data_IF_521321510573
#
_entry.id   IF_521321510573
#
_cell.length_a   1.000
_cell.length_b   1.000
_cell.length_c   1.000
_cell.angle_alpha   90.00
_cell.angle_beta   90.00
_cell.angle_gamma   90.00
#
_symmetry.space_group_name_H-M   'P 1'
#
loop_
_entity.id
_entity.type
_entity.pdbx_description
1 polymer ?
#
# COMPACT_ATOMS: atom_id res chain seq x y z
N UNK A 1 -27.68 -77.71 -54.68
CA UNK A 1 -26.88 -77.50 -53.83
C UNK A 1 -26.57 -78.39 -52.72
N UNK A 2 -26.02 -79.40 -52.52
CA UNK A 2 -26.24 -80.73 -51.55
C UNK A 2 -26.03 -80.29 -50.15
N UNK A 3 -26.97 -80.39 -49.45
CA UNK A 3 -26.70 -80.67 -47.98
C UNK A 3 -25.17 -80.63 -47.03
N UNK A 4 -24.85 -81.32 -47.52
CA UNK A 4 -23.28 -81.69 -47.54
C UNK A 4 -22.29 -80.58 -47.65
N UNK A 5 -22.23 -79.94 -48.94
CA UNK A 5 -21.32 -78.72 -49.00
C UNK A 5 -21.56 -77.79 -48.31
N UNK A 6 -22.62 -76.90 -47.65
CA UNK A 6 -23.32 -76.42 -47.04
C UNK A 6 -22.65 -77.01 -45.37
N UNK A 7 -22.90 -77.79 -44.88
CA UNK A 7 -22.80 -78.29 -43.93
C UNK A 7 -20.76 -78.48 -43.31
N UNK A 8 -19.97 -78.58 -44.67
CA UNK A 8 -18.45 -78.66 -44.20
C UNK A 8 -17.72 -77.17 -44.57
N UNK A 9 -18.49 -76.37 -45.22
CA UNK A 9 -18.02 -74.71 -45.84
C UNK A 9 -18.90 -74.00 -44.54
N UNK A 10 -19.72 -73.91 -44.34
CA UNK A 10 -20.13 -73.04 -43.01
C UNK A 10 -19.22 -72.91 -42.14
N UNK A 11 -18.37 -73.71 -40.85
CA UNK A 11 -17.60 -72.75 -40.29
C UNK A 11 -16.31 -72.24 -40.65
N UNK A 12 -15.78 -72.28 -41.73
CA UNK A 12 -15.45 -71.60 -42.44
C UNK A 12 -15.64 -70.72 -42.54
N UNK A 13 -16.69 -70.46 -43.29
CA UNK A 13 -17.50 -68.96 -43.30
C UNK A 13 -17.81 -67.98 -42.36
N UNK A 14 -17.86 -68.50 -41.13
CA UNK A 14 -18.49 -67.85 -40.20
C UNK A 14 -16.80 -67.53 -39.73
N UNK A 15 -16.25 -68.17 -39.18
CA UNK A 15 -15.08 -68.27 -38.91
C UNK A 15 -14.17 -66.79 -39.72
N UNK A 16 -14.53 -66.58 -40.83
CA UNK A 16 -13.93 -65.77 -41.82
C UNK A 16 -14.83 -64.15 -41.26
N UNK A 17 -16.14 -64.69 -41.34
CA UNK A 17 -16.83 -63.38 -40.51
C UNK A 17 -16.50 -62.63 -39.38
N UNK A 18 -16.27 -63.70 -38.47
CA UNK A 18 -15.55 -63.17 -37.13
C UNK A 18 -14.62 -63.00 -37.37
N UNK A 19 -13.74 -62.80 -37.59
CA UNK A 19 -12.45 -62.56 -38.13
C UNK A 19 -12.66 -61.43 -38.86
N UNK A 20 -13.28 -60.55 -40.27
CA UNK A 20 -13.59 -59.46 -40.35
C UNK A 20 -14.15 -58.60 -39.74
N UNK A 21 -15.43 -59.48 -38.64
CA UNK A 21 -15.67 -57.92 -37.41
C UNK A 21 -14.77 -57.89 -36.50
N UNK A 22 -13.96 -58.82 -35.95
CA UNK A 22 -13.02 -58.68 -35.53
C UNK A 22 -11.91 -56.92 -35.53
N UNK A 23 -11.67 -57.46 -37.21
CA UNK A 23 -10.58 -56.34 -37.62
C UNK A 23 -11.51 -54.88 -38.10
N UNK A 24 -12.35 -54.95 -38.19
CA UNK A 24 -13.41 -53.94 -38.28
C UNK A 24 -13.69 -53.11 -36.74
N UNK A 25 -13.93 -54.24 -35.73
CA UNK A 25 -13.72 -53.77 -34.00
C UNK A 25 -12.99 -52.99 -33.98
N UNK A 26 -11.21 -53.89 -33.82
CA UNK A 26 -10.12 -53.33 -34.00
C UNK A 26 -9.93 -51.70 -34.43
N UNK A 27 -10.25 -51.43 -36.03
CA UNK A 27 -9.77 -50.24 -36.91
C UNK A 27 -10.90 -49.37 -36.02
N UNK A 28 -11.99 -49.42 -35.66
CA UNK A 28 -13.05 -48.72 -35.12
C UNK A 28 -12.19 -48.33 -33.68
N UNK A 29 -12.24 -48.82 -33.07
CA UNK A 29 -11.15 -48.99 -31.66
C UNK A 29 -9.86 -47.52 -31.46
N UNK A 30 -8.61 -48.20 -32.77
CA UNK A 30 -8.22 -47.70 -32.88
C UNK A 30 -8.43 -46.33 -33.08
N UNK A 31 -9.28 -45.88 -34.17
CA UNK A 31 -9.62 -44.61 -34.59
C UNK A 31 -10.11 -43.71 -33.37
N UNK A 32 -11.00 -44.42 -32.68
CA UNK A 32 -11.52 -43.69 -31.52
C UNK A 32 -10.26 -43.34 -30.03
N UNK A 33 -9.58 -44.31 -30.22
CA UNK A 33 -8.17 -44.18 -29.83
C UNK A 33 -6.91 -42.71 -29.89
N UNK A 34 -7.37 -42.54 -30.94
CA UNK A 34 -6.18 -41.95 -31.86
C UNK A 34 -7.20 -40.33 -31.59
N UNK A 35 -8.15 -40.35 -31.75
CA UNK A 35 -9.27 -38.75 -31.51
C UNK A 35 -8.82 -38.28 -30.25
N UNK A 36 -8.97 -39.28 -29.46
CA UNK A 36 -9.20 -38.95 -27.99
C UNK A 36 -7.51 -38.85 -26.78
N UNK A 37 -6.56 -39.60 -27.93
CA UNK A 37 -4.95 -39.15 -27.28
C UNK A 37 -4.51 -37.23 -28.39
N UNK A 38 -5.06 -37.45 -29.41
CA UNK A 38 -5.03 -35.98 -30.13
C UNK A 38 -5.95 -34.76 -29.53
N UNK A 39 -7.32 -35.30 -28.70
CA UNK A 39 -7.72 -34.31 -27.78
C UNK A 39 -6.99 -34.06 -26.58
N UNK A 40 -6.73 -34.85 -26.34
CA UNK A 40 -5.61 -35.13 -24.93
C UNK A 40 -4.54 -34.11 -25.13
N UNK A 41 -3.73 -33.97 -26.17
CA UNK A 41 -2.54 -33.40 -26.70
C UNK A 41 -2.85 -31.44 -26.62
N UNK A 42 -3.85 -31.58 -27.61
CA UNK A 42 -4.86 -30.28 -27.13
C UNK A 42 -4.53 -29.59 -26.29
N UNK A 43 -5.57 -30.07 -25.69
CA UNK A 43 -5.75 -29.72 -24.13
C UNK A 43 -4.51 -29.35 -23.41
N UNK A 44 -3.31 -30.45 -23.52
CA UNK A 44 -2.37 -30.26 -22.62
C UNK A 44 -1.18 -29.04 -23.15
N UNK A 45 -1.19 -28.78 -24.43
CA UNK A 45 -0.63 -27.65 -24.74
C UNK A 45 -1.33 -26.63 -24.49
N UNK A 46 -2.69 -26.33 -24.72
CA UNK A 46 -3.93 -25.41 -24.59
C UNK A 46 -3.15 -25.11 -22.45
N UNK A 47 -3.08 -26.10 -21.46
CA UNK A 47 -2.60 -25.23 -20.46
C UNK A 47 -1.75 -25.30 -20.21
N UNK A 48 -0.60 -25.69 -21.01
CA UNK A 48 0.68 -25.04 -20.97
C UNK A 48 0.97 -23.76 -21.45
N UNK A 49 0.06 -23.48 -22.56
CA UNK A 49 0.05 -21.84 -23.09
C UNK A 49 -0.92 -21.54 -21.79
N UNK A 50 -2.02 -21.37 -20.90
CA UNK A 50 -2.29 -20.67 -20.11
C UNK A 50 -1.51 -20.29 -19.09
N UNK A 51 -0.68 -21.57 -18.61
CA UNK A 51 -0.10 -21.37 -17.48
C UNK A 51 1.28 -20.19 -17.73
N UNK A 52 1.29 -20.30 -18.86
CA UNK A 52 2.40 -19.34 -19.24
C UNK A 52 1.70 -17.62 -19.18
N UNK A 53 0.71 -17.60 -19.68
CA UNK A 53 0.18 -16.47 -19.82
C UNK A 53 -0.32 -15.93 -18.33
N UNK A 54 -0.99 -17.06 -17.59
CA UNK A 54 -0.55 -16.62 -16.05
C UNK A 54 0.18 -15.61 -15.11
N UNK A 55 0.98 -16.80 -15.54
CA UNK A 55 2.30 -16.43 -15.36
C UNK A 55 3.02 -14.69 -15.29
N UNK A 56 2.65 -14.44 -16.71
CA UNK A 56 2.97 -13.22 -17.62
C UNK A 56 2.19 -12.32 -16.63
N UNK A 57 0.69 -12.78 -16.93
CA UNK A 57 -0.02 -11.64 -16.09
C UNK A 57 0.15 -11.66 -14.77
N UNK A 58 0.38 -12.52 -14.03
CA UNK A 58 0.69 -12.04 -12.43
C UNK A 58 2.10 -11.36 -12.73
N UNK A 59 3.01 -11.69 -13.32
CA UNK A 59 4.28 -10.55 -13.32
C UNK A 59 3.98 -9.22 -13.68
N UNK A 60 3.40 -8.85 -14.59
CA UNK A 60 2.61 -7.55 -14.82
C UNK A 60 2.37 -6.95 -13.94
N UNK A 61 1.02 -7.59 -13.64
CA UNK A 61 0.16 -6.96 -12.04
C UNK A 61 1.42 -6.81 -10.79
N UNK A 62 2.25 -7.78 -10.54
CA UNK A 62 2.82 -7.62 -9.08
C UNK A 62 3.75 -6.09 -9.93
N UNK A 63 4.44 -6.23 -11.01
CA UNK A 63 5.58 -4.73 -11.70
C UNK A 63 4.10 -3.56 -11.31
N UNK A 64 2.85 -3.69 -11.83
CA UNK A 64 1.87 -2.52 -11.98
C UNK A 64 1.93 -2.04 -10.39
N UNK A 65 1.37 -2.67 -9.35
CA UNK A 65 1.36 -2.84 -7.90
C UNK A 65 2.51 -2.21 -6.99
N UNK A 66 3.62 -2.75 -7.92
CA UNK A 66 4.78 -2.38 -6.93
C UNK A 66 5.00 -1.20 -7.38
N UNK A 67 5.04 -0.39 -8.72
CA UNK A 67 4.48 0.64 -9.46
C UNK A 67 4.07 1.44 -8.78
N UNK A 68 2.93 1.13 -8.53
CA UNK A 68 2.15 2.33 -7.95
C UNK A 68 2.24 2.32 -6.96
N UNK A 69 2.40 1.48 -5.64
CA UNK A 69 3.23 1.91 -3.71
C UNK A 69 4.15 2.83 -3.88
N UNK A 70 5.42 2.60 -5.21
CA UNK A 70 6.63 3.26 -4.69
C UNK A 70 5.96 5.17 -5.36
N UNK A 71 5.26 5.10 -6.19
CA UNK A 71 4.61 6.53 -6.85
C UNK A 71 3.65 6.85 -5.35
N UNK A 72 2.82 6.33 -4.77
CA UNK A 72 2.27 6.69 -3.58
C UNK A 72 2.88 6.60 -2.42
N UNK A 73 4.06 5.74 -2.07
CA UNK A 73 4.59 6.18 -1.00
C UNK A 73 5.73 7.67 -1.61
N UNK A 74 6.16 8.31 -2.78
CA UNK A 74 6.89 9.19 -3.24
C UNK A 74 5.90 10.31 -2.65
N UNK A 75 4.57 10.24 -3.15
CA UNK A 75 4.35 11.03 -2.96
C UNK A 75 3.90 11.64 -1.40
N UNK A 76 3.45 10.26 -0.53
CA UNK A 76 3.41 10.72 0.74
C UNK A 76 4.64 11.62 1.26
N UNK A 77 5.87 10.77 0.72
CA UNK A 77 6.85 11.64 1.42
C UNK A 77 6.96 13.08 1.14
N UNK A 78 6.86 13.15 -0.28
CA UNK A 78 6.37 14.83 -0.42
C UNK A 78 5.61 15.55 0.85
N UNK A 79 4.75 15.23 0.96
CA UNK A 79 3.76 15.41 1.28
C UNK A 79 3.90 15.65 3.33
N UNK A 80 4.70 14.60 3.74
CA UNK A 80 5.19 14.80 4.67
C UNK A 80 6.23 16.02 4.89
N UNK A 81 7.33 15.56 3.88
CA UNK A 81 8.55 16.68 3.77
C UNK A 81 8.21 18.49 3.83
N UNK A 82 6.87 18.96 3.51
CA UNK A 82 6.39 19.73 2.89
C UNK A 82 5.26 20.38 4.30
N UNK A 83 4.96 19.13 5.50
CA UNK A 83 4.36 19.43 6.38
C UNK A 83 5.43 19.73 7.35
N UNK A 84 6.24 19.06 7.47
CA UNK A 84 7.59 19.13 8.09
C UNK A 84 7.92 20.73 8.12
N UNK A 85 8.13 20.94 6.86
CA UNK A 85 8.52 22.60 6.27
C UNK A 85 7.38 23.79 6.76
N UNK A 86 6.18 23.55 6.80
CA UNK A 86 5.24 24.62 7.45
C UNK A 86 5.27 24.32 9.08
N UNK A 87 5.76 23.39 9.56
CA UNK A 87 5.28 22.93 10.79
C UNK A 87 6.95 23.87 11.56
N UNK A 88 8.13 23.68 11.17
CA UNK A 88 9.12 24.70 11.12
C UNK A 88 9.01 25.71 11.02
N UNK A 89 8.58 26.88 10.25
CA UNK A 89 8.12 27.82 9.66
C UNK A 89 7.20 28.40 11.06
N UNK A 90 6.53 27.88 11.31
CA UNK A 90 5.10 28.24 12.43
C UNK A 90 5.41 28.41 13.87
N UNK A 91 6.60 27.27 13.94
CA UNK A 91 7.34 26.96 15.50
C UNK A 91 8.27 28.35 15.62
N UNK A 92 9.27 28.96 14.37
CA UNK A 92 9.81 29.53 13.96
C UNK A 92 9.26 31.02 14.27
N UNK A 93 7.96 31.21 13.47
CA UNK A 93 7.33 32.05 13.76
C UNK A 93 7.11 32.81 15.09
N UNK A 94 6.38 31.54 15.38
CA UNK A 94 5.89 31.91 17.43
C UNK A 94 7.08 32.27 18.29
N UNK A 95 7.91 31.41 17.99
CA UNK A 95 8.96 31.40 19.06
C UNK A 95 9.75 32.89 18.70
N UNK A 96 9.58 33.91 17.56
CA UNK A 96 10.38 34.75 17.07
C UNK A 96 9.42 35.88 17.43
N UNK A 97 7.63 35.50 17.81
CA UNK A 97 7.40 36.73 18.88
C UNK A 97 7.40 36.30 20.17
N UNK A 98 7.51 35.22 20.62
CA UNK A 98 7.80 35.70 21.72
C UNK A 98 9.13 36.35 22.28
N UNK A 99 10.17 36.40 21.46
CA UNK A 99 10.89 36.92 21.70
C UNK A 99 11.00 38.41 21.39
N UNK A 100 10.24 38.82 20.68
CA UNK A 100 9.76 40.11 19.94
C UNK A 100 9.17 40.84 20.63
N UNK A 101 8.30 40.00 21.57
CA UNK A 101 7.56 40.75 23.11
C UNK A 101 8.13 41.03 24.11
N UNK A 102 8.94 40.02 24.42
CA UNK A 102 10.12 40.09 25.65
C UNK A 102 10.96 41.54 24.78
N UNK A 103 11.44 41.36 24.04
CA UNK A 103 12.77 42.87 24.12
C UNK A 103 11.59 43.85 23.70
N UNK A 104 9.91 44.06 23.24
CA UNK A 104 9.12 45.63 23.68
C UNK A 104 9.22 45.51 24.84
N UNK A 105 8.69 44.73 25.52
CA UNK A 105 8.75 44.95 27.27
C UNK A 105 9.99 45.39 27.86
N UNK A 106 11.28 45.54 27.69
CA UNK A 106 12.38 45.85 28.34
C UNK A 106 12.43 46.98 27.59
N UNK A 107 12.39 47.34 26.68
CA UNK A 107 12.29 48.65 26.38
C UNK A 107 11.74 49.67 26.57
N UNK A 108 10.01 49.27 26.95
CA UNK A 108 8.88 50.17 27.98
C UNK A 108 9.14 50.14 29.11
N UNK A 109 10.15 49.36 30.28
CA UNK A 109 10.33 49.32 31.41
C UNK A 109 11.04 50.66 32.15
N UNK A 110 10.76 51.56 31.73
CA UNK A 110 11.01 52.12 32.86
C UNK A 110 9.63 52.71 34.15
N UNK A 111 9.53 51.77 34.27
CA UNK A 111 8.43 52.04 35.28
C UNK A 111 8.81 50.88 36.35
N UNK A 112 9.04 51.21 37.38
CA UNK A 112 8.56 50.40 38.74
C UNK A 112 8.18 49.31 39.09
N UNK A 113 8.12 48.48 38.17
CA UNK A 113 7.96 46.85 38.63
C UNK A 113 9.03 46.08 38.94
N UNK A 114 9.35 45.02 39.89
CA UNK A 114 10.80 44.44 40.76
C UNK A 114 10.80 44.08 39.13
N UNK A 115 11.97 44.62 39.39
CA UNK A 115 13.08 44.23 38.04
C UNK A 115 13.70 42.41 38.43
N UNK A 116 13.42 42.10 37.14
CA UNK A 116 14.46 40.56 36.99
C UNK A 116 13.98 39.74 38.36
N UNK A 117 12.55 39.32 38.81
CA UNK A 117 12.73 37.79 39.58
C UNK A 117 13.22 36.84 38.35
N UNK A 118 13.91 36.17 38.56
CA UNK A 118 14.50 34.88 37.90
C UNK A 118 13.27 34.02 38.15
N UNK A 119 12.02 33.19 37.31
CA UNK A 119 11.25 32.23 37.51
C UNK A 119 12.10 31.23 38.48
N UNK A 120 11.19 30.92 39.75
CA UNK A 120 11.74 29.69 40.38
C UNK A 120 11.34 28.74 39.60
N UNK A 121 12.67 27.54 39.39
CA UNK A 121 12.17 26.32 38.98
C UNK A 121 10.86 25.48 39.14
N UNK A 122 10.07 25.43 38.54
CA UNK A 122 8.70 24.77 38.18
C UNK A 122 8.95 23.12 38.47
N UNK A 123 8.11 23.05 39.58
CA UNK A 123 7.96 21.16 39.91
C UNK A 123 7.68 20.45 38.60
N UNK A 124 7.64 20.92 37.55
CA UNK A 124 7.16 19.69 36.28
C UNK A 124 8.22 20.44 35.24
N UNK A 125 9.49 21.23 35.35
CA UNK A 125 10.58 21.68 34.07
C UNK A 125 11.03 22.28 34.54
N UNK A 126 12.48 22.90 33.38
CA UNK A 126 13.00 24.00 33.91
C UNK A 126 12.39 25.79 33.87
N UNK A 127 12.27 25.64 35.13
CA UNK A 127 11.43 26.71 35.04
C UNK A 127 12.10 28.57 35.11
N UNK A 128 13.48 28.32 35.08
CA UNK A 128 14.82 28.91 35.28
C UNK A 128 15.06 29.75 34.14
N UNK A 129 14.69 31.18 34.54
CA UNK A 129 14.64 32.06 33.07
C UNK A 129 13.83 33.44 33.18
N UNK A 130 13.89 34.28 32.36
CA UNK A 130 13.67 35.98 32.33
C UNK A 130 12.03 35.41 31.94
N UNK A 131 11.29 36.61 33.46
CA UNK A 131 9.72 36.78 33.14
C UNK A 131 9.18 37.77 32.15
N UNK A 132 8.30 37.14 31.33
CA UNK A 132 7.34 38.18 30.32
C UNK A 132 6.38 38.09 30.87
N UNK A 133 6.20 39.67 31.17
CA UNK A 133 4.64 40.51 32.10
C UNK A 133 4.07 39.91 30.52
N UNK A 134 2.84 39.41 30.72
CA UNK A 134 1.65 39.39 30.35
C UNK A 134 0.49 40.10 30.94
N UNK A 135 0.06 41.56 30.30
CA UNK A 135 -0.74 42.07 31.88
C UNK A 135 -0.25 42.12 32.55
N UNK A 136 -1.40 41.23 34.05
CA UNK A 136 -1.10 41.31 35.35
C UNK A 136 -0.39 39.96 35.62
N UNK A 137 -0.12 39.19 34.49
CA UNK A 137 0.15 38.17 34.75
C UNK A 137 1.56 37.90 34.62
N UNK A 138 2.35 37.16 35.23
CA UNK A 138 4.21 37.05 34.78
C UNK A 138 3.97 35.53 34.45
N UNK A 139 4.75 35.20 33.41
CA UNK A 139 4.92 33.91 32.49
C UNK A 139 6.30 33.75 32.37
N UNK A 140 7.03 32.69 32.91
CA UNK A 140 8.69 32.39 32.74
C UNK A 140 9.08 31.92 30.92
N UNK A 141 9.78 32.64 30.28
CA UNK A 141 10.19 32.54 29.28
C UNK A 141 10.09 31.17 28.30
N UNK A 142 10.80 30.14 29.46
CA UNK A 142 11.09 28.71 28.97
C UNK A 142 8.96 28.28 28.98
N UNK A 143 8.29 28.51 29.71
CA UNK A 143 6.86 28.16 29.57
C UNK A 143 6.15 28.93 28.67
N UNK A 144 6.52 29.79 27.88
CA UNK A 144 5.83 30.51 26.73
C UNK A 144 6.29 30.18 25.37
N UNK A 145 7.97 30.00 25.42
CA UNK A 145 8.23 28.98 24.47
C UNK A 145 8.07 27.77 24.25
N UNK A 146 7.36 26.89 25.07
CA UNK A 146 6.96 25.18 25.06
C UNK A 146 5.20 25.62 24.62
N UNK A 147 4.45 26.60 25.43
CA UNK A 147 3.33 26.87 24.82
C UNK A 147 2.76 27.13 22.96
N UNK A 148 4.34 28.07 22.63
CA UNK A 148 4.77 28.57 21.50
C UNK A 148 4.69 27.23 20.46
N UNK A 149 5.17 26.17 20.38
CA UNK A 149 5.82 25.27 20.11
C UNK A 149 4.55 24.18 19.94
N UNK A 150 3.78 23.92 21.32
CA UNK A 150 2.50 23.49 20.82
C UNK A 150 1.48 23.99 20.66
N UNK A 151 1.88 25.26 20.40
CA UNK A 151 0.57 25.79 19.57
C UNK A 151 0.78 25.65 17.78
N UNK A 152 2.25 25.87 17.54
CA UNK A 152 2.45 25.41 15.85
C UNK A 152 2.32 23.94 16.09
N UNK A 153 2.58 23.10 16.93
CA UNK A 153 2.14 21.77 16.46
C UNK A 153 0.47 21.80 16.36
N UNK A 154 -0.31 21.70 17.39
CA UNK A 154 -2.19 22.04 17.32
C UNK A 154 -2.13 22.70 16.16
N UNK A 155 -1.66 23.58 15.09
CA UNK A 155 -2.29 24.57 14.23
C UNK A 155 -1.49 23.59 12.65
N UNK A 156 -0.51 22.69 13.04
CA UNK A 156 -0.20 21.54 11.71
C UNK A 156 -1.31 20.48 11.92
N UNK A 157 -1.48 20.20 13.06
CA UNK A 157 -2.40 18.83 13.34
C UNK A 157 -3.82 19.36 12.80
N UNK A 158 -4.04 20.72 12.74
CA UNK A 158 -5.60 20.88 12.55
C UNK A 158 -5.24 21.31 10.82
N UNK A 159 -4.61 21.49 10.48
CA UNK A 159 -4.71 21.61 8.98
C UNK A 159 -4.23 20.29 8.23
N UNK A 160 -3.93 19.56 8.80
CA UNK A 160 -3.59 18.01 8.32
C UNK A 160 -4.52 17.42 8.45
N UNK A 161 -5.82 17.54 9.91
CA UNK A 161 -7.13 17.00 9.84
C UNK A 161 -7.96 17.59 8.71
N UNK A 162 -7.97 18.85 8.67
CA UNK A 162 -8.84 20.11 7.25
C UNK A 162 -8.13 19.04 6.29
N UNK A 163 -7.40 18.77 5.73
CA UNK A 163 -6.78 17.79 4.32
C UNK A 163 -7.21 17.04 4.01
N UNK A 164 -8.07 16.12 5.14
CA UNK A 164 -8.48 14.70 5.49
C UNK A 164 -9.83 15.09 4.48
N UNK A 165 -10.59 16.01 5.44
CA UNK A 165 -12.02 16.09 5.69
C UNK A 165 -12.63 16.22 3.97
N UNK A 166 -11.41 17.31 3.30
CA UNK A 166 -11.80 18.16 1.96
C UNK A 166 -11.58 17.09 1.06
N UNK A 167 -10.89 15.92 0.99
CA UNK A 167 -10.91 15.00 0.32
C UNK A 167 -12.05 13.84 0.03
#
# INVERSE_FOLDING_TARGET
>A
MSAAFLRRYWPQTLAVLAFALLVIAATVQTFRLQSAVAELETERLGRASDRKDYQRAQAEATADALSAKMKKEAEYAAKADEADARYADLSGQYRAAVLRYQAAQRAVGGTDLPSAAEATQSRDGSGGGAVIPAGDILIPQADALICAENTARLEAVRAWALSIRER
#
